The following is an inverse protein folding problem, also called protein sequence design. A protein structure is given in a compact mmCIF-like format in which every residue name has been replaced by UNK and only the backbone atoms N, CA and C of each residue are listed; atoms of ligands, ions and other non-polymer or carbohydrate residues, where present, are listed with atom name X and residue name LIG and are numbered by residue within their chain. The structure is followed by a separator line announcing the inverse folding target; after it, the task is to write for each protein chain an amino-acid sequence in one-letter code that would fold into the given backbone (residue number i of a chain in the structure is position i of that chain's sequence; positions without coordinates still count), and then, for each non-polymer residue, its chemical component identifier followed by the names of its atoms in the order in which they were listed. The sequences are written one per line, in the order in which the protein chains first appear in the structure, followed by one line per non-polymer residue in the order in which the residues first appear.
data_IF_350895283437
#
_entry.id   IF_350895283437
#
_cell.length_a   1.000
_cell.length_b   1.000
_cell.length_c   1.000
_cell.angle_alpha   90.00
_cell.angle_beta   90.00
_cell.angle_gamma   90.00
#
_symmetry.space_group_name_H-M   'P 1'
#
loop_
_entity.id
_entity.type
_entity.pdbx_description
1 polymer ?
#
# COMPACT_ATOMS: atom_id res chain seq x y z
N UNK A 1 -13.08 0.00 3.78
CA UNK A 1 -13.05 1.41 3.45
C UNK A 1 -14.94 1.58 3.26
N UNK A 2 -15.01 2.73 3.11
CA UNK A 2 -16.52 3.08 3.97
C UNK A 2 -17.23 3.10 2.17
N UNK A 3 -18.69 2.66 2.14
CA UNK A 3 -19.58 2.74 1.10
C UNK A 3 -19.35 4.00 -0.19
N UNK A 4 -19.16 5.22 0.62
CA UNK A 4 -18.71 6.82 0.10
C UNK A 4 -17.51 6.56 -0.20
N UNK A 5 -16.43 5.50 -0.05
CA UNK A 5 -15.00 6.27 -0.42
C UNK A 5 -15.02 4.73 -1.79
N UNK A 6 -16.19 3.98 -1.73
CA UNK A 6 -15.50 2.87 -2.68
C UNK A 6 -16.28 2.65 -3.89
N UNK A 7 -17.02 4.07 -3.41
CA UNK A 7 -17.74 4.81 -5.53
C UNK A 7 -16.88 5.59 -5.67
N UNK A 8 -15.95 6.37 -5.69
CA UNK A 8 -15.08 6.88 -6.18
C UNK A 8 -14.33 6.22 -7.65
N UNK A 9 -13.78 6.69 -8.34
CA UNK A 9 -13.06 6.33 -9.11
C UNK A 9 -11.63 5.69 -9.06
N UNK A 10 -11.04 6.26 -7.67
CA UNK A 10 -9.91 5.91 -7.39
C UNK A 10 -10.04 5.89 -5.89
N UNK A 11 -10.48 4.97 -4.90
CA UNK A 11 -10.97 4.11 -3.58
C UNK A 11 -9.65 4.31 -3.18
N UNK A 12 -9.83 4.74 -1.60
CA UNK A 12 -8.67 4.41 -0.59
C UNK A 12 -9.24 3.38 0.01
N UNK A 13 -8.27 2.23 -0.01
CA UNK A 13 -9.00 1.16 0.41
C UNK A 13 -8.22 1.12 1.72
N UNK A 14 -8.68 0.15 2.62
CA UNK A 14 -8.13 -0.13 4.51
C UNK A 14 -7.44 -1.76 4.40
N UNK A 15 -7.09 -1.96 5.74
CA UNK A 15 -6.70 -3.10 5.96
C UNK A 15 -7.37 -4.23 5.49
N UNK A 16 -8.65 -4.19 6.09
CA UNK A 16 -9.56 -5.12 5.72
C UNK A 16 -9.45 -5.13 4.19
N UNK A 17 -9.91 -4.21 3.25
CA UNK A 17 -9.82 -4.41 1.78
C UNK A 17 -8.87 -5.10 1.39
N UNK A 18 -7.83 -5.09 1.76
CA UNK A 18 -6.65 -5.09 1.22
C UNK A 18 -6.22 -6.92 1.44
N UNK A 19 -6.40 -6.92 2.49
CA UNK A 19 -6.51 -8.78 2.63
C UNK A 19 -7.40 -9.38 1.81
N UNK A 20 -8.82 -9.00 2.04
CA UNK A 20 -9.77 -9.51 0.64
C UNK A 20 -9.52 -9.44 -0.28
N UNK A 21 -9.14 -8.25 -1.36
CA UNK A 21 -8.32 -8.00 -2.67
C UNK A 21 -6.99 -8.65 -2.83
N UNK A 22 -6.46 -8.88 -1.75
CA UNK A 22 -4.63 -9.46 -1.91
C UNK A 22 -4.45 -10.52 -1.24
N UNK A 23 -5.09 -11.80 -1.30
CA UNK A 23 -5.32 -12.85 -0.16
C UNK A 23 -3.65 -13.13 -0.30
N UNK A 24 -3.00 -13.13 -1.26
CA UNK A 24 -1.75 -13.36 -1.85
C UNK A 24 -0.79 -12.22 -1.47
N UNK A 25 -0.73 -10.93 -1.21
CA UNK A 25 -0.03 -9.88 -0.82
C UNK A 25 0.27 -9.23 -2.24
N UNK A 26 1.59 -8.43 -1.82
CA UNK A 26 1.88 -7.80 -3.48
C UNK A 26 3.67 -8.71 -3.22
N UNK A 27 3.96 -9.13 -4.62
CA UNK A 27 5.12 -10.06 -5.02
C UNK A 27 6.55 -9.06 -5.11
N UNK A 28 7.44 -8.90 -4.79
CA UNK A 28 8.66 -7.58 -4.55
C UNK A 28 9.66 -9.15 -4.97
N UNK A 29 10.74 -8.31 -5.61
CA UNK A 29 11.74 -9.02 -5.47
C UNK A 29 12.94 -8.99 -4.67
N UNK A 30 13.30 -10.22 -4.00
CA UNK A 30 14.23 -10.35 -3.00
C UNK A 30 15.21 -9.17 -2.26
N UNK A 31 15.95 -8.63 -2.86
CA UNK A 31 16.44 -6.84 -3.07
C UNK A 31 16.08 -6.31 -2.35
N UNK A 32 14.33 -5.77 -3.41
CA UNK A 32 13.66 -4.82 -3.10
C UNK A 32 12.76 -4.86 -2.02
N UNK A 33 12.33 -5.82 -1.77
CA UNK A 33 11.72 -6.21 -0.54
C UNK A 33 12.73 -5.70 0.84
N UNK A 34 13.66 -6.52 0.91
CA UNK A 34 14.85 -6.42 1.93
C UNK A 34 15.51 -4.89 2.09
N UNK A 35 15.40 -4.28 0.97
CA UNK A 35 15.70 -2.59 1.07
C UNK A 35 14.48 -1.90 1.50
N UNK A 36 12.85 -2.39 1.20
CA UNK A 36 11.53 -1.71 1.70
C UNK A 36 11.83 -1.96 3.47
N UNK A 37 11.50 -3.53 3.91
CA UNK A 37 11.30 -3.70 5.05
C UNK A 37 12.64 -2.95 6.01
N UNK A 38 13.98 -3.01 5.72
CA UNK A 38 15.20 -2.06 6.29
C UNK A 38 14.99 -0.69 6.61
N UNK A 39 13.77 0.09 5.41
CA UNK A 39 13.54 1.39 5.63
C UNK A 39 12.55 1.90 6.57
N UNK A 40 11.33 0.99 6.50
CA UNK A 40 10.06 1.14 6.89
C UNK A 40 10.82 0.77 8.77
N UNK A 41 11.21 -0.26 8.58
CA UNK A 41 12.02 -0.90 10.50
C UNK A 41 12.71 1.00 11.12
N UNK A 42 13.59 1.27 9.83
CA UNK A 42 14.41 2.76 10.54
C UNK A 42 13.49 3.80 10.70
N UNK A 43 12.32 4.33 10.02
CA UNK A 43 11.33 4.96 10.41
C UNK A 43 10.69 4.76 11.17
N UNK A 44 9.88 3.66 11.28
CA UNK A 44 9.13 3.36 12.65
C UNK A 44 9.96 3.41 13.63
N UNK A 45 11.29 3.27 14.12
CA UNK A 45 12.02 3.53 15.30
C UNK A 45 11.96 5.26 15.45
N UNK A 46 12.27 5.89 14.60
CA UNK A 46 12.35 7.42 14.22
C UNK A 46 10.98 8.26 14.78
N UNK A 47 9.74 7.97 14.33
CA UNK A 47 8.34 7.99 14.59
C UNK A 47 8.03 7.55 16.25
N UNK A 48 8.71 6.43 16.41
CA UNK A 48 8.57 5.90 17.39
C UNK A 48 9.17 6.65 18.79
N UNK A 49 10.36 7.24 18.42
CA UNK A 49 11.49 8.15 19.39
C UNK A 49 10.41 9.28 19.37
N UNK A 50 9.73 9.99 18.68
CA UNK A 50 8.41 11.33 18.49
C UNK A 50 7.30 10.96 19.32
N UNK A 51 7.21 9.73 19.97
CA UNK A 51 5.93 9.34 20.19
C UNK A 51 5.05 9.48 18.61
N UNK A 52 5.17 9.68 17.66
CA UNK A 52 4.10 9.90 16.96
C UNK A 52 3.59 8.63 16.65
N UNK A 53 2.17 8.65 16.42
CA UNK A 53 1.17 7.83 16.19
C UNK A 53 0.30 8.04 15.03
N UNK A 54 -0.45 6.96 14.55
CA UNK A 54 -1.72 6.64 13.89
C UNK A 54 -0.93 7.37 12.46
N UNK A 55 -0.37 6.97 11.96
CA UNK A 55 0.57 6.85 11.01
C UNK A 55 -0.39 5.66 10.10
N UNK A 56 -0.53 5.85 8.46
CA UNK A 56 -0.56 4.09 7.68
C UNK A 56 0.20 4.80 6.47
N UNK A 57 1.01 3.34 5.75
CA UNK A 57 1.50 3.21 4.55
C UNK A 57 0.33 3.39 3.37
N UNK A 58 0.78 5.00 2.75
CA UNK A 58 0.20 5.02 1.58
C UNK A 58 0.88 3.97 0.45
N UNK A 59 0.09 3.30 0.02
CA UNK A 59 0.31 2.51 -1.26
C UNK A 59 -0.28 2.59 -2.28
N UNK A 60 0.41 3.17 -3.54
CA UNK A 60 -0.51 2.64 -4.78
C UNK A 60 -0.52 1.62 -5.74
N UNK A 61 -1.28 0.90 -6.30
CA UNK A 61 -0.81 -0.38 -7.31
C UNK A 61 -1.06 0.29 -8.54
N UNK A 62 -0.48 0.22 -9.49
CA UNK A 62 -0.32 0.77 -10.67
C UNK A 62 -0.33 -0.73 -11.81
N UNK A 63 -1.07 -1.34 -12.33
CA UNK A 63 -0.98 -2.26 -13.26
C UNK A 63 -0.90 -1.95 -14.71
N UNK A 64 0.61 -2.37 -15.57
CA UNK A 64 0.97 -1.52 -16.62
C UNK A 64 0.01 -2.10 -17.60
N UNK A 65 -0.37 -3.55 -17.91
CA UNK A 65 -0.95 -3.69 -18.33
C UNK A 65 -2.32 -3.43 -18.73
N UNK A 66 -3.32 -3.54 -17.77
CA UNK A 66 -4.68 -2.43 -17.68
C UNK A 66 -4.01 -0.79 -18.15
N UNK A 67 -2.82 -0.40 -17.82
CA UNK A 67 -2.63 1.05 -18.31
C UNK A 67 -2.40 1.03 -19.89
N UNK A 68 -1.98 0.03 -20.21
CA UNK A 68 -1.25 -0.27 -22.00
C UNK A 68 -3.10 -0.55 -22.39
N UNK A 69 -3.84 -1.35 -21.94
CA UNK A 69 -5.05 -1.59 -22.38
C UNK A 69 -6.28 -0.15 -23.05
N UNK A 70 -6.37 0.49 -21.82
CA UNK A 70 -6.87 1.80 -21.75
C UNK A 70 -6.74 2.65 -22.43
N UNK A 71 -5.24 2.62 -22.93
CA UNK A 71 -5.12 3.44 -24.17
C UNK A 71 -5.79 3.23 -25.56
N UNK A 72 -5.75 2.52 -25.84
CA UNK A 72 -5.87 1.98 -26.57
C UNK A 72 -7.78 2.19 -26.95
#
# INVERSE_FOLDING_TARGET
ASRSERAKKSPTYKDLDFMEHHPEGIFLEADTYSALVKTIQRDCRVLESFKIMDYSLLVGIHNLDQAAREKT
#
